data_IF_159442183614
#
_entry.id   IF_159442183614
#
_cell.length_a   1.000
_cell.length_b   1.000
_cell.length_c   1.000
_cell.angle_alpha   90.00
_cell.angle_beta   90.00
_cell.angle_gamma   90.00
#
_symmetry.space_group_name_H-M   'P 1'
#
loop_
_entity.id
_entity.type
_entity.pdbx_description
1 polymer ?
#
# COMPACT_ATOMS: atom_id res chain seq x y z
N UNK A 1 -14.12 -21.20 26.53
CA UNK A 1 -13.60 -21.16 27.38
C UNK A 1 -12.37 -21.54 27.82
N UNK A 2 -11.23 -20.45 27.57
CA UNK A 2 -9.80 -21.21 27.38
C UNK A 2 -9.85 -21.60 29.03
N UNK A 3 -9.45 -22.81 29.72
CA UNK A 3 -9.17 -23.21 30.68
C UNK A 3 -8.16 -22.76 31.03
N UNK A 4 -8.03 -22.05 32.43
CA UNK A 4 -6.89 -21.63 33.31
C UNK A 4 -5.95 -22.84 33.85
N UNK A 5 -4.96 -23.13 33.80
CA UNK A 5 -4.22 -23.85 34.59
C UNK A 5 -3.64 -23.53 35.57
N UNK A 6 -3.33 -24.36 36.96
CA UNK A 6 -2.73 -23.52 38.12
C UNK A 6 -0.96 -23.83 38.02
N UNK A 7 -0.38 -23.27 38.28
CA UNK A 7 1.18 -23.32 37.91
C UNK A 7 1.72 -23.64 39.21
N UNK A 8 2.63 -24.51 38.60
CA UNK A 8 3.12 -25.64 39.93
C UNK A 8 4.01 -24.69 41.33
N UNK A 9 4.75 -24.01 40.81
CA UNK A 9 5.63 -23.13 41.71
C UNK A 9 4.69 -21.89 42.19
N UNK A 10 3.85 -20.99 41.79
CA UNK A 10 3.42 -20.01 42.07
C UNK A 10 1.83 -20.08 42.51
N UNK A 11 1.31 -21.02 42.32
CA UNK A 11 -0.22 -21.02 42.29
C UNK A 11 -1.15 -19.96 41.33
N UNK A 12 -0.80 -19.42 40.43
CA UNK A 12 -1.32 -18.40 39.95
C UNK A 12 -1.78 -19.17 38.92
N UNK A 13 -3.62 -18.43 38.91
CA UNK A 13 -3.98 -19.13 37.66
C UNK A 13 -4.04 -18.55 36.33
N UNK A 14 -2.88 -18.78 35.05
CA UNK A 14 -2.79 -17.96 33.81
C UNK A 14 -3.34 -18.35 33.02
N UNK A 15 -3.51 -18.03 31.64
CA UNK A 15 -3.51 -19.22 30.01
C UNK A 15 -2.52 -17.99 29.25
N UNK A 16 -1.80 -18.78 28.10
CA UNK A 16 -1.73 -20.07 27.83
C UNK A 16 -0.38 -20.71 27.82
N UNK A 17 0.45 -19.78 28.34
CA UNK A 17 1.91 -20.85 28.30
C UNK A 17 2.59 -21.65 29.18
N UNK A 18 2.31 -22.75 29.12
CA UNK A 18 2.80 -23.99 29.91
C UNK A 18 3.49 -24.95 29.66
N UNK A 19 4.83 -24.78 30.23
CA UNK A 19 5.81 -25.66 29.56
C UNK A 19 6.31 -26.11 31.23
N UNK A 20 6.18 -27.03 31.50
CA UNK A 20 6.18 -28.39 32.45
C UNK A 20 5.17 -27.76 33.79
N UNK A 21 4.24 -27.26 33.57
CA UNK A 21 3.22 -26.71 34.59
C UNK A 21 3.67 -25.00 35.18
N UNK A 22 4.70 -25.20 34.50
CA UNK A 22 4.68 -23.19 35.09
C UNK A 22 4.41 -22.29 34.49
N UNK A 23 3.65 -21.41 34.50
CA UNK A 23 3.24 -19.89 34.14
C UNK A 23 4.28 -19.34 33.53
N UNK A 24 4.61 -18.71 32.24
CA UNK A 24 5.69 -17.70 31.76
C UNK A 24 6.44 -16.82 32.56
N UNK A 25 6.07 -16.67 33.69
CA UNK A 25 7.18 -16.01 34.96
C UNK A 25 8.00 -16.87 35.57
N UNK A 26 7.40 -17.69 36.35
CA UNK A 26 8.13 -19.57 37.00
C UNK A 26 8.75 -19.83 35.85
N UNK A 27 8.54 -20.22 34.47
CA UNK A 27 9.31 -20.44 33.59
C UNK A 27 10.45 -19.83 32.84
N UNK A 28 10.03 -18.83 33.00
CA UNK A 28 11.38 -17.83 32.48
C UNK A 28 12.43 -17.22 33.49
N UNK A 29 11.90 -17.38 34.72
CA UNK A 29 12.70 -17.31 35.91
C UNK A 29 13.83 -18.72 36.19
N UNK A 30 12.70 -19.69 35.90
CA UNK A 30 13.85 -21.17 35.94
C UNK A 30 14.81 -21.06 34.82
N UNK A 31 14.66 -20.93 33.72
CA UNK A 31 15.75 -20.55 32.69
C UNK A 31 16.53 -19.37 33.22
N UNK A 32 16.60 -18.54 33.60
CA UNK A 32 17.20 -17.42 33.67
C UNK A 32 18.41 -17.81 34.86
N UNK A 33 17.50 -18.62 36.06
CA UNK A 33 18.17 -19.11 36.94
C UNK A 33 18.97 -20.73 36.38
N UNK A 34 19.31 -20.89 35.36
CA UNK A 34 20.18 -21.82 34.84
C UNK A 34 21.09 -21.32 34.10
N UNK A 35 21.13 -19.67 33.95
CA UNK A 35 22.24 -19.40 32.97
C UNK A 35 23.28 -18.97 33.85
N UNK A 36 24.63 -19.34 32.60
CA UNK A 36 26.20 -19.44 33.67
C UNK A 36 26.86 -17.79 33.10
N UNK A 37 25.66 -16.81 32.31
CA UNK A 37 26.28 -15.85 31.92
C UNK A 37 25.54 -14.59 32.59
N UNK A 38 26.60 -13.66 32.94
CA UNK A 38 25.97 -12.44 33.32
C UNK A 38 24.75 -11.78 32.35
N UNK A 39 23.77 -11.34 32.50
CA UNK A 39 23.07 -11.04 31.74
C UNK A 39 22.47 -9.25 32.36
N UNK A 40 22.28 -8.46 31.30
CA UNK A 40 21.81 -6.70 31.69
C UNK A 40 20.20 -6.92 32.80
N UNK A 41 19.29 -6.74 31.30
CA UNK A 41 17.94 -7.55 31.66
C UNK A 41 17.59 -8.70 32.42
N UNK A 42 16.79 -8.76 32.88
CA UNK A 42 16.22 -9.75 34.22
C UNK A 42 14.80 -10.27 33.25
N UNK A 43 14.65 -11.55 33.43
CA UNK A 43 13.07 -12.27 32.90
C UNK A 43 11.91 -11.37 33.10
N UNK A 44 12.04 -11.11 34.85
CA UNK A 44 10.58 -10.66 35.28
C UNK A 44 10.85 -9.04 34.19
N UNK A 45 11.70 -8.42 34.61
CA UNK A 45 11.49 -7.01 34.31
C UNK A 45 11.00 -7.18 32.71
N UNK A 46 11.78 -8.13 31.64
CA UNK A 46 10.79 -8.08 30.41
C UNK A 46 9.19 -8.87 30.21
N UNK A 47 9.36 -9.23 31.60
CA UNK A 47 7.69 -10.02 31.69
C UNK A 47 6.49 -8.81 31.72
N UNK A 48 7.39 -7.95 32.78
CA UNK A 48 6.13 -6.41 33.23
C UNK A 48 6.49 -5.74 32.00
N UNK A 49 6.95 -5.57 31.54
CA UNK A 49 7.77 -4.44 30.95
C UNK A 49 6.71 -4.70 29.04
N UNK A 50 7.23 -5.87 28.84
CA UNK A 50 6.50 -6.20 27.51
C UNK A 50 5.26 -6.92 27.54
N UNK A 51 5.14 -7.95 28.26
CA UNK A 51 3.51 -8.32 28.50
C UNK A 51 2.26 -7.66 29.34
N UNK A 52 2.51 -7.30 29.92
CA UNK A 52 1.81 -6.76 31.18
C UNK A 52 1.61 -5.29 30.71
N UNK A 53 2.64 -4.34 30.51
CA UNK A 53 2.42 -3.01 30.03
C UNK A 53 2.36 -3.19 28.79
N UNK A 54 2.59 -4.39 27.49
CA UNK A 54 2.80 -3.91 26.26
C UNK A 54 3.31 -2.69 25.79
N UNK A 55 4.45 -2.30 26.14
CA UNK A 55 5.87 -1.88 25.44
C UNK A 55 6.30 -2.23 24.58
N UNK A 56 6.34 -1.58 23.25
CA UNK A 56 7.18 -1.78 22.43
C UNK A 56 8.36 -2.00 22.65
N UNK A 57 9.28 -3.81 21.87
CA UNK A 57 10.33 -3.78 22.14
C UNK A 57 11.46 -2.64 21.79
N UNK A 58 11.13 -1.47 20.52
CA UNK A 58 11.83 0.16 20.63
C UNK A 58 11.81 1.03 21.78
N UNK A 59 10.58 0.73 22.92
CA UNK A 59 10.80 1.77 23.70
C UNK A 59 11.29 0.70 25.08
N UNK A 60 11.26 -0.45 25.09
CA UNK A 60 12.20 -1.07 26.14
C UNK A 60 13.71 -0.61 25.76
N UNK A 61 14.22 -1.34 24.67
CA UNK A 61 15.51 -0.72 24.07
C UNK A 61 15.94 0.66 24.54
N UNK A 62 15.12 2.36 24.39
CA UNK A 62 15.43 2.89 24.50
C UNK A 62 15.64 3.34 26.29
N UNK A 63 14.92 2.88 26.66
CA UNK A 63 14.76 3.25 28.11
C UNK A 63 16.05 2.21 28.76
N UNK A 64 16.31 1.34 28.31
CA UNK A 64 17.27 0.77 28.72
C UNK A 64 18.76 0.64 28.05
N UNK A 65 18.87 1.72 26.74
CA UNK A 65 19.92 1.69 26.11
C UNK A 65 21.09 0.58 25.18
N UNK A 66 19.93 -0.48 25.46
CA UNK A 66 20.47 -1.31 24.59
C UNK A 66 20.06 -1.65 22.99
N UNK A 67 20.24 -2.10 22.24
CA UNK A 67 20.05 -2.39 20.68
C UNK A 67 18.58 -3.37 20.91
N UNK A 68 17.46 -3.42 20.14
CA UNK A 68 16.61 -3.84 19.61
C UNK A 68 16.98 -5.32 19.35
N UNK A 69 17.61 -5.94 18.88
CA UNK A 69 18.32 -7.07 18.54
C UNK A 69 18.59 -7.67 19.86
N UNK A 70 19.34 -7.11 20.82
CA UNK A 70 19.36 -7.58 22.52
C UNK A 70 18.59 -7.79 22.96
N UNK A 71 17.81 -7.05 22.90
CA UNK A 71 16.08 -7.08 23.48
C UNK A 71 15.52 -8.25 23.13
N UNK A 72 15.48 -8.54 22.01
CA UNK A 72 14.43 -9.54 21.44
C UNK A 72 15.18 -11.22 21.80
N UNK A 73 16.57 -10.95 21.56
CA UNK A 73 17.97 -12.16 22.19
C UNK A 73 17.47 -12.26 23.57
N UNK A 74 17.04 -11.68 24.40
CA UNK A 74 16.72 -12.02 25.79
C UNK A 74 15.74 -12.42 25.81
N UNK A 75 14.42 -11.69 25.10
CA UNK A 75 13.02 -12.52 24.97
C UNK A 75 12.92 -13.61 24.28
N UNK A 76 14.05 -14.24 23.41
CA UNK A 76 13.97 -15.54 22.65
C UNK A 76 14.82 -15.95 24.08
N UNK A 77 15.63 -16.07 24.48
CA UNK A 77 16.47 -16.47 25.71
C UNK A 77 15.84 -16.62 26.50
N UNK A 78 14.79 -15.87 27.31
CA UNK A 78 13.53 -16.03 28.54
C UNK A 78 12.48 -17.54 27.97
N UNK A 79 12.23 -17.29 26.73
CA UNK A 79 10.98 -18.19 25.98
C UNK A 79 10.28 -17.13 26.13
N UNK A 80 9.77 -15.93 26.22
CA UNK A 80 9.19 -15.09 26.20
C UNK A 80 8.17 -14.38 24.59
N UNK A 81 6.76 -15.08 24.24
CA UNK A 81 6.71 -15.20 22.88
C UNK A 81 6.69 -13.91 22.59
N UNK A 82 7.86 -13.55 21.67
CA UNK A 82 7.53 -12.09 20.75
C UNK A 82 6.16 -12.19 19.63
N UNK A 83 5.05 -11.43 20.09
CA UNK A 83 4.27 -11.07 19.30
C UNK A 83 4.55 -9.96 18.31
N UNK A 84 4.30 -10.30 16.78
CA UNK A 84 4.52 -9.90 15.20
C UNK A 84 2.87 -9.03 15.47
N UNK A 85 2.83 -7.96 15.95
CA UNK A 85 1.53 -6.88 15.50
C UNK A 85 1.36 -6.96 13.95
N UNK A 86 0.86 -8.22 13.85
CA UNK A 86 0.25 -8.06 11.79
C UNK A 86 -0.68 -6.55 11.89
N UNK A 87 -0.52 -5.89 10.66
CA UNK A 87 -1.11 -5.10 10.35
C UNK A 87 -2.34 -5.28 9.52
N UNK A 88 -3.78 -4.33 10.35
CA UNK A 88 -4.92 -4.89 9.59
C UNK A 88 -5.20 -4.30 8.71
N UNK A 89 -6.21 -5.52 7.56
CA UNK A 89 -6.83 -4.67 6.02
C UNK A 89 -8.01 -5.13 6.29
N UNK A 90 -8.91 -3.99 5.59
CA UNK A 90 -9.96 -4.41 4.54
C UNK A 90 -9.80 -5.46 3.95
N UNK A 91 -9.96 -6.52 3.82
CA UNK A 91 -9.88 -7.97 3.36
C UNK A 91 -10.65 -8.09 2.16
N UNK A 92 -12.10 -7.43 2.30
CA UNK A 92 -13.05 -7.40 1.74
C UNK A 92 -12.57 -6.23 0.37
N UNK A 93 -12.25 -5.65 0.21
CA UNK A 93 -11.55 -4.38 -0.50
C UNK A 93 -11.88 -4.93 -1.95
N UNK A 94 -11.46 -6.28 -2.28
CA UNK A 94 -11.51 -6.56 -3.73
C UNK A 94 -12.99 -7.58 -4.05
N UNK A 95 -12.95 -8.56 -3.41
CA UNK A 95 -14.38 -9.55 -3.16
C UNK A 95 -15.16 -8.54 -2.94
N UNK A 96 -15.24 -7.65 -2.65
CA UNK A 96 -16.75 -6.89 -2.04
C UNK A 96 -16.97 -5.86 -2.96
N UNK A 97 -16.34 -5.94 -4.32
CA UNK A 97 -15.98 -4.04 -5.11
C UNK A 97 -16.88 -3.23 -4.80
N UNK A 98 -16.50 -2.05 -4.66
CA UNK A 98 -16.78 -0.55 -4.75
C UNK A 98 -16.08 -0.05 -5.46
N UNK A 99 -16.78 1.42 -5.74
CA UNK A 99 -16.21 2.70 -6.60
C UNK A 99 -14.53 2.41 -6.01
N UNK A 100 -14.56 2.98 -4.25
CA UNK A 100 -13.16 3.06 -4.01
C UNK A 100 -12.54 1.71 -3.44
N UNK A 101 -13.03 0.70 -4.16
CA UNK A 101 -12.10 -0.41 -4.13
C UNK A 101 -11.81 -0.59 -5.95
N UNK A 102 -12.52 -0.09 -6.76
CA UNK A 102 -12.09 -0.22 -8.27
C UNK A 102 -11.12 1.20 -8.42
N UNK A 103 -11.09 2.22 -7.25
CA UNK A 103 -10.45 2.97 -8.04
C UNK A 103 -8.72 2.91 -7.42
N UNK A 104 -8.98 2.15 -6.19
CA UNK A 104 -7.65 1.67 -5.65
C UNK A 104 -6.70 0.01 -6.71
N UNK A 105 -8.08 -0.33 -7.25
CA UNK A 105 -7.30 -1.53 -8.36
C UNK A 105 -6.74 -0.74 -9.45
N UNK A 106 -7.14 0.00 -9.79
CA UNK A 106 -6.46 0.96 -11.02
C UNK A 106 -5.46 1.40 -10.65
N UNK A 107 -4.96 2.30 -9.33
CA UNK A 107 -4.14 2.58 -9.17
C UNK A 107 -3.03 2.14 -8.56
N UNK A 108 -3.13 0.25 -8.33
CA UNK A 108 -2.38 -0.60 -8.39
C UNK A 108 -1.88 -1.07 -9.20
N UNK A 109 -2.98 -0.94 -10.40
CA UNK A 109 -2.11 -1.60 -11.88
C UNK A 109 -1.02 -0.53 -12.36
N UNK A 110 -1.19 0.65 -12.69
CA UNK A 110 -0.49 1.78 -12.39
C UNK A 110 1.04 1.67 -11.90
N UNK A 111 0.97 2.28 -10.52
CA UNK A 111 1.80 2.70 -9.70
C UNK A 111 1.95 1.34 -8.24
N UNK A 112 1.27 0.61 -8.03
CA UNK A 112 1.83 -0.79 -7.22
C UNK A 112 2.70 -1.44 -8.13
N UNK A 113 3.51 -2.34 -6.98
CA UNK A 113 4.74 -2.90 -7.53
C UNK A 113 4.58 -4.33 -6.76
N UNK A 114 4.29 -5.55 -7.65
CA UNK A 114 4.22 -6.65 -6.90
C UNK A 114 5.19 -7.73 -7.25
N UNK A 115 6.13 -8.26 -6.00
CA UNK A 115 6.91 -9.05 -6.24
C UNK A 115 6.82 -10.30 -4.98
N UNK A 116 7.86 -11.11 -5.28
CA UNK A 116 7.59 -12.35 -4.69
C UNK A 116 8.79 -12.34 -3.74
N UNK A 117 8.39 -12.26 -2.13
CA UNK A 117 9.83 -13.03 -1.29
C UNK A 117 10.37 -14.20 -1.93
N UNK A 118 11.67 -14.23 -2.46
CA UNK A 118 12.29 -15.22 -2.31
C UNK A 118 12.26 -16.24 -1.23
N UNK A 119 12.39 -15.21 0.27
CA UNK A 119 12.75 -16.33 1.36
C UNK A 119 11.66 -16.99 1.83
N UNK A 120 10.77 -16.51 2.16
CA UNK A 120 9.22 -16.36 2.46
C UNK A 120 8.17 -17.17 1.16
N UNK A 121 8.85 -17.35 0.08
CA UNK A 121 7.76 -18.00 -1.47
C UNK A 121 6.65 -17.11 -1.30
N UNK A 122 6.21 -15.94 -0.44
CA UNK A 122 5.12 -15.00 -0.69
C UNK A 122 5.08 -13.76 -1.24
N UNK A 123 3.76 -13.47 -2.37
CA UNK A 123 3.72 -12.86 -2.87
C UNK A 123 3.44 -11.62 -2.05
N UNK A 124 4.03 -10.02 -2.22
CA UNK A 124 3.63 -8.66 -1.61
C UNK A 124 3.67 -7.57 -2.55
N UNK A 125 2.84 -6.61 -1.80
CA UNK A 125 3.15 -5.63 -2.60
C UNK A 125 3.25 -4.34 -2.41
N UNK A 126 3.64 -3.37 -3.21
CA UNK A 126 4.24 -1.75 -2.62
C UNK A 126 3.20 -0.94 -3.65
N UNK A 127 2.71 -0.09 -2.90
CA UNK A 127 2.08 1.35 -3.55
C UNK A 127 3.06 2.26 -3.46
N UNK A 128 3.09 3.25 -4.28
CA UNK A 128 4.15 4.58 -4.20
C UNK A 128 3.65 5.69 -5.05
N UNK A 129 3.62 6.34 -3.85
CA UNK A 129 3.50 8.11 -4.69
C UNK A 129 4.73 9.22 -4.10
N UNK A 130 4.89 10.30 -4.86
CA UNK A 130 5.91 11.21 -4.82
C UNK A 130 4.98 12.20 -3.71
N UNK A 131 3.37 11.63 -3.67
CA UNK A 131 2.53 12.65 -3.16
C UNK A 131 2.06 12.03 -1.41
N UNK A 132 2.75 12.64 0.01
CA UNK A 132 2.02 11.92 0.88
C UNK A 132 0.46 12.04 1.21
N UNK A 133 -0.29 12.96 0.64
CA UNK A 133 -1.77 12.70 0.94
C UNK A 133 -2.50 11.60 0.03
N UNK A 134 -1.54 11.75 -1.46
CA UNK A 134 -2.40 10.27 -2.16
C UNK A 134 -2.40 9.33 -1.48
N UNK A 135 -0.95 8.63 -0.81
CA UNK A 135 -0.85 7.63 -0.06
C UNK A 135 -1.83 7.59 1.18
N UNK A 136 -2.07 8.52 2.05
CA UNK A 136 -2.92 8.94 3.11
C UNK A 136 -4.44 8.74 2.38
N UNK A 137 -4.76 8.83 1.56
CA UNK A 137 -5.94 8.59 1.05
C UNK A 137 -6.19 6.97 0.74
N UNK A 138 -5.45 5.93 -0.18
CA UNK A 138 -5.42 4.76 -0.34
C UNK A 138 -5.25 4.46 1.14
N UNK A 139 -4.77 4.54 2.23
CA UNK A 139 -4.29 4.06 3.39
C UNK A 139 -6.00 3.99 3.71
N UNK A 140 -7.01 5.22 3.80
CA UNK A 140 -8.32 5.39 4.07
C UNK A 140 -9.01 4.31 3.26
N UNK A 141 -8.97 4.14 2.31
CA UNK A 141 -9.41 3.10 1.01
C UNK A 141 -9.47 2.09 1.89
N UNK A 142 -7.74 1.35 2.08
CA UNK A 142 -7.80 0.09 2.12
C UNK A 142 -7.97 -0.19 3.73
N UNK A 143 -8.64 0.52 4.27
CA UNK A 143 -8.87 0.78 6.09
C UNK A 143 -7.66 0.07 6.84
N UNK A 144 -6.65 0.06 7.09
CA UNK A 144 -5.71 -0.28 7.09
C UNK A 144 -4.51 0.39 8.53
N UNK A 145 -3.97 -0.27 8.97
CA UNK A 145 -3.36 0.75 10.15
C UNK A 145 -1.97 0.35 9.78
N UNK A 146 -1.81 -0.27 8.59
CA UNK A 146 -0.48 -0.14 8.20
C UNK A 146 0.47 1.18 8.09
N UNK A 147 2.33 0.87 8.38
CA UNK A 147 2.66 2.37 8.84
C UNK A 147 3.18 2.72 7.32
N UNK A 148 3.01 4.04 7.20
CA UNK A 148 3.60 4.52 5.89
C UNK A 148 4.95 4.42 5.90
N UNK A 149 5.51 4.31 5.39
CA UNK A 149 7.02 4.05 4.23
C UNK A 149 7.90 5.54 3.78
N UNK A 150 8.87 5.84 4.14
CA UNK A 150 9.36 6.87 3.42
C UNK A 150 10.87 6.45 2.92
N UNK A 151 11.18 6.82 1.46
CA UNK A 151 12.41 6.81 0.78
C UNK A 151 12.71 8.23 0.40
N UNK A 152 13.65 8.68 1.39
CA UNK A 152 14.18 9.84 1.45
C UNK A 152 15.19 10.16 0.13
N UNK A 153 15.07 11.63 -0.48
CA UNK A 153 15.78 11.88 -1.89
C UNK A 153 16.70 11.48 -1.05
N UNK A 154 18.00 10.90 -2.46
CA UNK A 154 19.34 10.59 -2.24
C UNK A 154 20.14 11.06 -3.76
N UNK A 155 21.24 11.64 -3.60
CA UNK A 155 22.13 12.48 -4.75
C UNK A 155 22.85 11.01 -5.51
N UNK A 156 22.90 10.27 -6.78
CA UNK A 156 23.81 9.96 -6.60
C UNK A 156 24.36 10.36 -8.14
N UNK A 157 25.86 11.38 -7.68
CA UNK A 157 26.62 11.77 -9.10
C UNK A 157 25.31 12.87 -9.97
N UNK A 158 24.95 12.72 -10.86
CA UNK A 158 24.02 13.16 -11.98
C UNK A 158 22.80 12.87 -11.75
N UNK A 159 22.78 11.73 -10.90
CA UNK A 159 21.16 11.02 -11.16
C UNK A 159 20.44 11.47 -9.23
N UNK A 160 19.27 11.97 -9.23
CA UNK A 160 18.79 12.30 -8.56
C UNK A 160 17.39 11.08 -8.17
N UNK A 161 17.35 10.58 -7.14
CA UNK A 161 16.26 9.43 -6.44
C UNK A 161 15.62 10.44 -5.53
N UNK A 162 14.21 10.95 -6.56
CA UNK A 162 13.15 11.58 -5.58
C UNK A 162 13.04 10.71 -4.51
N UNK A 163 12.21 11.44 -3.39
CA UNK A 163 11.80 11.19 -2.41
C UNK A 163 10.43 10.66 -2.59
N UNK A 164 10.33 9.33 -1.90
CA UNK A 164 8.65 8.50 -2.08
C UNK A 164 8.33 8.22 -0.90
N UNK A 165 6.82 7.78 -0.95
CA UNK A 165 6.36 6.94 0.09
C UNK A 165 5.79 6.00 -0.39
N UNK A 166 5.50 5.02 0.49
CA UNK A 166 4.63 3.71 0.03
C UNK A 166 4.10 3.13 1.64
N UNK A 167 2.98 2.33 1.00
CA UNK A 167 2.40 1.09 1.88
C UNK A 167 2.88 -0.26 1.43
N UNK A 168 3.49 -0.95 2.80
CA UNK A 168 3.61 -2.74 2.33
C UNK A 168 2.86 -3.67 2.53
N UNK A 169 1.59 -4.31 1.69
CA UNK A 169 0.77 -4.93 1.66
C UNK A 169 1.25 -6.35 1.65
N UNK A 170 1.18 -7.52 2.51
CA UNK A 170 1.70 -8.66 2.76
C UNK A 170 0.48 -9.37 3.04
N UNK A 171 -0.77 -8.93 3.19
CA UNK A 171 -1.80 -9.95 3.34
C UNK A 171 -2.43 -10.49 2.18
N UNK A 172 -2.33 -12.35 2.40
CA UNK A 172 -2.10 -12.78 1.43
C UNK A 172 -3.72 -13.19 0.49
N UNK A 173 -5.14 -12.63 1.81
CA UNK A 173 -6.66 -12.50 1.00
C UNK A 173 -6.55 -11.46 -0.25
N UNK A 174 -5.76 -10.38 0.02
CA UNK A 174 -5.90 -9.48 -0.54
C UNK A 174 -5.18 -9.92 -2.22
N UNK A 175 -3.50 -9.93 -1.70
CA UNK A 175 -3.08 -9.87 -2.59
C UNK A 175 -3.39 -11.53 -3.84
N UNK A 176 -4.45 -12.39 -3.05
CA UNK A 176 -5.12 -13.52 -4.25
C UNK A 176 -6.10 -12.93 -4.69
N UNK A 177 -6.80 -11.81 -4.52
CA UNK A 177 -7.63 -11.01 -5.02
C UNK A 177 -7.32 -10.47 -5.95
N UNK A 178 -6.21 -9.90 -6.00
CA UNK A 178 -5.33 -9.14 -7.20
C UNK A 178 -4.54 -9.75 -7.98
N UNK A 179 -4.32 -11.11 -7.75
CA UNK A 179 -4.34 -12.19 -9.08
C UNK A 179 -5.22 -12.87 -9.64
N UNK A 180 -6.58 -12.63 -9.02
CA UNK A 180 -7.51 -12.93 -10.10
C UNK A 180 -7.98 -11.72 -10.84
N UNK A 181 -7.71 -10.57 -10.29
CA UNK A 181 -8.15 -9.86 -11.44
C UNK A 181 -7.05 -9.53 -12.34
N UNK A 182 -5.85 -10.59 -12.58
CA UNK A 182 -4.94 -10.36 -13.31
C UNK A 182 -3.33 -9.80 -13.31
N UNK A 183 -3.37 -9.18 -12.13
CA UNK A 183 -2.13 -8.67 -11.44
C UNK A 183 -0.92 -9.57 -11.32
N UNK A 184 0.19 -9.07 -12.51
CA UNK A 184 1.49 -9.94 -12.26
C UNK A 184 2.72 -9.44 -12.10
N UNK A 185 3.71 -9.53 -11.67
CA UNK A 185 4.61 -9.70 -11.21
C UNK A 185 5.72 -8.39 -12.62
N UNK A 186 5.12 -8.95 -13.60
CA UNK A 186 5.62 -8.17 -15.26
C UNK A 186 4.55 -7.31 -15.83
N UNK A 187 3.85 -6.83 -14.71
CA UNK A 187 2.78 -6.13 -14.92
C UNK A 187 3.13 -4.81 -15.91
N UNK A 188 4.27 -4.44 -16.34
CA UNK A 188 4.37 -3.58 -17.52
C UNK A 188 4.41 -4.02 -18.90
N UNK A 189 4.37 -5.65 -18.63
CA UNK A 189 4.62 -6.06 -19.70
C UNK A 189 3.24 -6.72 -20.64
N UNK A 190 2.93 -7.58 -19.07
CA UNK A 190 1.76 -8.38 -19.14
C UNK A 190 0.11 -8.57 -18.56
N UNK A 191 0.41 -7.12 -18.39
CA UNK A 191 -0.94 -6.41 -17.16
C UNK A 191 -2.25 -6.93 -19.00
N UNK A 192 -3.05 -7.13 -18.08
CA UNK A 192 -4.42 -6.75 -19.22
C UNK A 192 -5.44 -6.18 -18.14
N UNK A 193 -6.33 -5.78 -18.95
CA UNK A 193 -6.97 -5.12 -18.35
C UNK A 193 -8.31 -6.21 -17.40
N UNK A 194 -8.43 -5.53 -16.43
CA UNK A 194 -9.11 -6.56 -15.50
C UNK A 194 -10.48 -6.49 -15.81
N UNK A 195 -11.14 -8.21 -15.53
CA UNK A 195 -12.79 -8.02 -15.91
C UNK A 195 -13.53 -7.80 -14.81
N UNK A 196 -14.28 -6.73 -14.80
CA UNK A 196 -14.77 -5.89 -14.12
C UNK A 196 -16.36 -5.68 -14.85
N UNK A 197 -17.65 -5.62 -13.76
CA UNK A 197 -18.57 -4.77 -14.16
C UNK A 197 -18.39 -3.76 -14.55
N UNK A 198 -19.14 -3.20 -15.26
CA UNK A 198 -19.09 -1.71 -16.57
C UNK A 198 -19.27 -0.77 -15.13
N UNK A 199 -20.48 -0.92 -14.38
CA UNK A 199 -20.40 0.26 -13.33
C UNK A 199 -19.03 0.71 -12.53
N UNK A 200 -18.58 -0.06 -12.43
CA UNK A 200 -16.99 -0.05 -11.67
C UNK A 200 -15.43 0.64 -12.72
N UNK A 201 -16.15 -0.11 -14.07
CA UNK A 201 -14.78 0.33 -15.18
C UNK A 201 -14.11 1.85 -15.28
N UNK A 202 -15.13 2.39 -14.95
CA UNK A 202 -14.58 3.90 -14.96
C UNK A 202 -14.33 4.62 -13.63
N UNK A 203 -14.41 4.04 -12.62
CA UNK A 203 -13.28 4.25 -11.16
C UNK A 203 -12.24 3.54 -11.63
N UNK A 204 -12.41 2.18 -12.07
CA UNK A 204 -10.63 1.60 -12.49
C UNK A 204 -9.93 2.42 -13.21
N UNK A 205 -10.57 3.30 -14.36
CA UNK A 205 -9.69 4.02 -14.80
C UNK A 205 -9.52 5.21 -14.25
N UNK A 206 -10.55 5.78 -13.31
CA UNK A 206 -9.76 6.90 -12.84
C UNK A 206 -8.55 6.68 -12.08
N UNK A 207 -8.69 5.27 -11.07
CA UNK A 207 -7.32 4.90 -10.53
C UNK A 207 -6.14 4.64 -11.61
N UNK A 208 -6.30 4.03 -12.53
CA UNK A 208 -5.23 3.89 -13.32
C UNK A 208 -4.66 5.47 -13.69
N UNK A 209 -5.51 6.58 -14.04
CA UNK A 209 -5.31 7.99 -14.04
C UNK A 209 -4.70 8.47 -12.77
N UNK A 210 -5.05 8.27 -11.79
CA UNK A 210 -4.27 8.64 -10.37
C UNK A 210 -3.09 8.37 -10.26
N UNK A 211 -2.70 7.10 -11.11
CA UNK A 211 -1.19 6.57 -10.81
C UNK A 211 -0.59 7.18 -11.83
N UNK A 212 -0.75 7.04 -13.26
CA UNK A 212 0.04 7.03 -14.43
C UNK A 212 -0.43 7.99 -15.17
N UNK A 213 -1.62 8.64 -15.31
CA UNK A 213 -2.09 10.22 -15.95
C UNK A 213 -1.51 10.90 -15.43
N UNK A 214 -1.45 12.11 -16.50
CA UNK A 214 -0.38 12.97 -16.37
C UNK A 214 -1.68 14.41 -17.34
N UNK A 215 -2.37 15.31 -16.51
CA UNK A 215 -2.73 16.86 -16.76
C UNK A 215 -2.46 18.19 -17.11
N UNK A 216 -2.40 18.64 -17.69
CA UNK A 216 -1.83 20.03 -18.09
C UNK A 216 -2.59 20.94 -18.83
N UNK A 217 -2.15 22.43 -18.54
CA UNK A 217 -2.85 23.34 -19.33
C UNK A 217 -1.63 23.91 -20.17
N UNK A 218 -2.12 24.35 -21.64
CA UNK A 218 -1.10 25.01 -22.29
C UNK A 218 -1.80 26.10 -23.41
N UNK A 219 -1.63 27.38 -23.25
CA UNK A 219 -2.01 28.07 -24.24
C UNK A 219 -3.73 27.90 -23.89
N UNK A 220 -4.34 27.90 -23.08
CA UNK A 220 -5.58 27.89 -22.55
C UNK A 220 -6.35 26.62 -22.51
N UNK A 221 -5.56 25.37 -22.98
CA UNK A 221 -6.33 24.34 -23.28
C UNK A 221 -5.88 23.13 -22.56
N UNK A 222 -6.52 22.39 -21.86
CA UNK A 222 -6.37 21.52 -20.79
C UNK A 222 -5.70 20.00 -21.87
N UNK A 223 -4.71 19.73 -20.89
CA UNK A 223 -4.48 18.32 -21.66
C UNK A 223 -4.63 16.95 -21.09
N UNK A 224 -4.53 15.97 -21.40
CA UNK A 224 -4.68 14.48 -20.69
C UNK A 224 -4.07 13.51 -21.06
N UNK A 225 -3.24 12.96 -20.41
CA UNK A 225 -2.46 11.90 -21.43
C UNK A 225 -2.55 10.76 -19.94
N UNK A 226 -2.46 9.28 -20.61
CA UNK A 226 -1.39 8.15 -19.96
C UNK A 226 -0.78 7.18 -20.29
N UNK A 227 0.16 7.09 -19.49
CA UNK A 227 1.45 6.50 -20.20
C UNK A 227 1.29 4.88 -19.41
N UNK A 228 1.64 3.98 -20.13
CA UNK A 228 1.38 2.62 -19.25
C UNK A 228 2.27 1.66 -20.59
N UNK A 229 3.29 0.96 -19.85
CA UNK A 229 4.40 -0.12 -20.31
C UNK A 229 3.30 -0.99 -21.14
N UNK A 230 2.29 -1.41 -20.84
CA UNK A 230 1.71 -2.73 -21.56
C UNK A 230 1.04 -2.35 -23.13
N UNK A 231 1.30 -2.43 -24.10
CA UNK A 231 0.73 -2.36 -25.45
C UNK A 231 -0.75 -3.03 -25.17
N UNK A 232 -0.55 -4.21 -24.81
CA UNK A 232 -2.31 -5.22 -24.74
C UNK A 232 -3.27 -4.21 -23.96
N UNK A 233 -2.63 -3.72 -22.60
CA UNK A 233 -3.39 -3.08 -21.58
C UNK A 233 -3.90 -1.66 -21.81
N UNK A 234 -2.80 -0.45 -22.39
CA UNK A 234 -3.18 0.73 -23.11
C UNK A 234 -4.56 0.65 -24.46
N UNK A 235 -4.46 -0.26 -25.06
CA UNK A 235 -5.21 -0.60 -26.43
C UNK A 235 -6.57 -1.08 -25.43
N UNK A 236 -6.45 -2.11 -24.64
CA UNK A 236 -8.01 -1.91 -23.93
C UNK A 236 -9.04 -1.18 -23.07
N UNK A 237 -7.85 0.17 -22.73
CA UNK A 237 -8.31 1.49 -22.38
C UNK A 237 -8.61 2.25 -23.35
N UNK A 238 -8.40 2.17 -24.22
CA UNK A 238 -8.30 3.18 -25.51
C UNK A 238 -9.93 2.27 -26.22
N UNK A 239 -9.71 1.30 -26.38
CA UNK A 239 -11.28 0.70 -26.82
C UNK A 239 -12.16 1.07 -25.93
N UNK A 240 -12.05 1.17 -24.83
CA UNK A 240 -13.21 0.81 -23.46
C UNK A 240 -13.70 2.04 -23.78
N UNK A 241 -12.70 3.55 -23.93
CA UNK A 241 -12.93 4.72 -23.73
C UNK A 241 -13.70 5.41 -24.67
N UNK A 242 -13.17 4.68 -26.11
CA UNK A 242 -13.87 4.88 -27.39
C UNK A 242 -15.16 5.02 -27.22
N UNK A 243 -15.51 3.35 -27.31
CA UNK A 243 -16.82 2.56 -26.80
C UNK A 243 -17.77 3.50 -25.79
N UNK A 244 -17.29 4.26 -25.21
CA UNK A 244 -18.11 5.43 -24.40
C UNK A 244 -17.98 6.95 -24.52
N UNK A 245 -18.11 7.12 -25.83
CA UNK A 245 -18.53 8.56 -26.50
C UNK A 245 -16.95 9.47 -26.40
N UNK A 246 -15.77 8.84 -26.22
CA UNK A 246 -14.59 9.29 -26.50
C UNK A 246 -13.68 9.39 -27.62
N UNK A 247 -13.26 10.36 -28.68
CA UNK A 247 -13.20 10.16 -29.97
C UNK A 247 -11.79 8.83 -29.86
N UNK A 248 -11.50 8.12 -31.08
CA UNK A 248 -10.28 7.09 -30.72
C UNK A 248 -9.24 7.89 -30.86
N UNK A 249 -8.22 7.11 -30.24
CA UNK A 249 -6.75 7.61 -30.05
C UNK A 249 -6.14 6.86 -30.58
N UNK A 250 -4.84 7.78 -31.51
CA UNK A 250 -3.53 6.64 -31.53
C UNK A 250 -2.59 6.57 -30.25
N UNK A 251 -2.31 5.30 -29.78
CA UNK A 251 -1.32 4.63 -29.08
C UNK A 251 -0.13 4.99 -29.54
N UNK A 252 0.67 5.87 -29.32
CA UNK A 252 1.97 6.21 -29.29
C UNK A 252 3.17 5.54 -28.66
N UNK A 253 4.46 4.88 -29.48
CA UNK A 253 5.28 4.38 -28.79
C UNK A 253 6.41 5.39 -28.07
N UNK A 254 6.67 5.38 -26.97
CA UNK A 254 7.75 6.43 -26.33
C UNK A 254 8.86 5.64 -26.90
N UNK A 255 9.76 6.42 -27.79
CA UNK A 255 11.46 5.81 -28.34
C UNK A 255 12.65 6.42 -27.83
N UNK A 256 12.13 7.20 -26.62
CA UNK A 256 13.54 7.72 -25.74
C UNK A 256 13.88 6.38 -24.33
N UNK A 257 12.61 6.06 -23.73
CA UNK A 257 13.05 4.79 -22.60
C UNK A 257 13.62 3.31 -23.30
N UNK A 258 14.21 3.46 -22.96
CA UNK A 258 14.92 1.83 -22.53
C UNK A 258 14.09 0.71 -22.40
N UNK A 259 12.91 0.95 -21.49
CA UNK A 259 11.80 -0.29 -21.03
C UNK A 259 10.36 0.71 -22.40
N UNK A 260 9.48 -0.63 -23.06
CA UNK A 260 8.73 -0.29 -23.94
C UNK A 260 7.80 0.85 -22.96
N UNK A 261 6.70 2.17 -23.30
CA UNK A 261 5.63 2.44 -22.61
C UNK A 261 5.15 3.00 -24.21
N UNK A 262 3.81 3.40 -23.94
CA UNK A 262 3.19 3.97 -24.41
C UNK A 262 2.00 4.89 -23.81
N UNK A 263 1.50 5.95 -24.61
CA UNK A 263 0.86 6.88 -24.42
C UNK A 263 -0.30 7.08 -25.55
N UNK A 264 -1.90 7.24 -24.74
CA UNK A 264 -2.46 8.08 -25.65
C UNK A 264 -2.98 9.70 -24.93
N UNK A 265 -2.86 10.33 -25.71
CA UNK A 265 -3.51 11.68 -25.59
C UNK A 265 -4.78 12.39 -25.88
N UNK A 266 -5.59 13.33 -25.24
CA UNK A 266 -6.77 13.87 -25.12
C UNK A 266 -6.34 15.27 -25.02
N UNK A 267 -7.16 16.18 -25.75
CA UNK A 267 -6.79 17.57 -25.80
C UNK A 267 -8.35 18.30 -25.92
N UNK A 268 -8.25 19.48 -25.00
CA UNK A 268 -9.07 20.47 -24.95
C UNK A 268 -10.38 19.69 -24.69
N UNK A 269 -11.52 19.95 -25.50
CA UNK A 269 -12.74 19.74 -24.90
C UNK A 269 -13.13 18.08 -24.97
N UNK A 270 -12.03 17.38 -25.29
CA UNK A 270 -11.91 15.52 -25.35
C UNK A 270 -11.54 15.38 -24.22
N UNK A 271 -10.15 16.23 -23.49
CA UNK A 271 -10.02 15.90 -22.04
C UNK A 271 -10.86 17.00 -21.08
N UNK A 272 -12.00 17.27 -21.28
CA UNK A 272 -13.22 17.46 -20.66
C UNK A 272 -14.34 16.72 -20.85
N UNK A 273 -14.60 16.13 -21.70
CA UNK A 273 -15.09 14.44 -22.08
C UNK A 273 -14.81 13.42 -20.83
N UNK A 274 -13.54 13.14 -21.29
CA UNK A 274 -12.36 12.35 -20.36
C UNK A 274 -12.20 12.68 -19.00
N UNK A 275 -12.44 13.80 -19.09
CA UNK A 275 -12.71 14.35 -17.02
C UNK A 275 -14.08 13.93 -16.37
N UNK A 276 -15.38 14.32 -16.95
CA UNK A 276 -16.38 13.75 -17.02
C UNK A 276 -16.95 12.33 -16.99
N UNK A 277 -16.57 11.78 -18.14
CA UNK A 277 -16.57 10.50 -18.02
C UNK A 277 -15.83 9.88 -16.40
N UNK A 278 -14.27 10.06 -16.21
CA UNK A 278 -13.96 9.29 -15.30
C UNK A 278 -13.96 9.78 -13.96
N UNK A 279 -14.12 11.42 -13.38
CA UNK A 279 -14.63 11.94 -12.31
C UNK A 279 -15.94 12.17 -12.01
N UNK A 280 -17.14 11.32 -12.78
CA UNK A 280 -18.37 11.14 -12.11
C UNK A 280 -18.28 10.23 -10.79
N UNK A 281 -19.19 10.55 -9.90
CA UNK A 281 -19.21 10.39 -8.40
C UNK A 281 -17.69 10.15 -8.56
N UNK A 282 -17.16 11.12 -8.20
CA UNK A 282 -15.69 11.12 -7.28
C UNK A 282 -16.16 11.30 -5.80
N UNK A 283 -14.91 11.08 -5.16
CA UNK A 283 -14.98 11.85 -3.59
C UNK A 283 -13.48 11.97 -3.70
N UNK A 284 -13.64 12.67 -2.59
CA UNK A 284 -12.09 13.14 -1.67
C UNK A 284 -10.94 12.03 -1.93
N UNK A 285 -11.69 10.64 -1.52
CA UNK A 285 -10.43 9.60 -2.12
C UNK A 285 -10.13 9.29 -2.44
N UNK A 286 -10.99 9.45 -3.89
CA UNK A 286 -11.14 8.93 -5.13
C UNK A 286 -10.33 9.82 -6.01
N UNK A 287 -9.41 10.65 -5.87
CA UNK A 287 -8.82 11.55 -6.80
C UNK A 287 -7.45 11.35 -6.49
N UNK A 288 -6.53 11.62 -7.68
CA UNK A 288 -5.58 12.80 -7.73
C UNK A 288 -5.68 14.02 -6.97
N UNK A 289 -5.51 14.69 -5.97
CA UNK A 289 -5.15 16.21 -6.26
C UNK A 289 -4.20 17.34 -6.69
N UNK A 290 -3.35 16.76 -7.41
CA UNK A 290 -2.75 17.08 -8.02
C UNK A 290 -3.36 17.59 -9.57
N UNK A 291 -3.99 16.26 -10.19
CA UNK A 291 -4.90 16.84 -11.45
C UNK A 291 -5.93 17.23 -11.45
N UNK A 292 -6.91 17.29 -9.73
CA UNK A 292 -7.93 17.75 -9.72
C UNK A 292 -7.98 19.44 -9.03
N UNK A 293 -6.42 19.74 -9.05
CA UNK A 293 -6.30 21.37 -8.88
C UNK A 293 -6.11 21.94 -10.03
N UNK A 294 -5.57 20.90 -11.21
CA UNK A 294 -5.45 21.09 -12.67
C UNK A 294 -6.85 21.31 -13.07
N UNK A 295 -7.41 20.97 -13.17
CA UNK A 295 -8.74 20.87 -13.75
C UNK A 295 -9.72 21.86 -13.59
N UNK A 296 -9.44 21.94 -11.81
CA UNK A 296 -10.65 23.18 -11.47
C UNK A 296 -9.96 24.62 -12.04
N UNK A 297 -8.79 24.60 -11.90
CA UNK A 297 -7.64 25.87 -12.77
C UNK A 297 -8.85 25.96 -13.75
N UNK A 298 -8.51 25.13 -14.78
CA UNK A 298 -8.98 24.96 -16.26
C UNK A 298 -10.83 25.48 -16.37
N UNK A 299 -11.38 24.96 -15.55
CA UNK A 299 -12.59 24.85 -15.32
C UNK A 299 -13.09 26.66 -15.15
N UNK A 300 -12.46 26.93 -13.59
CA UNK A 300 -12.68 28.37 -13.08
C UNK A 300 -12.04 29.31 -14.65
N UNK A 301 -11.02 29.67 -14.85
CA UNK A 301 -10.66 29.87 -16.29
C UNK A 301 -12.11 30.35 -17.16
N UNK A 302 -12.39 29.03 -17.62
CA UNK A 302 -13.55 29.30 -18.89
C UNK A 302 -14.89 29.77 -18.15
N UNK A 303 -15.13 29.81 -17.11
CA UNK A 303 -16.58 30.32 -16.63
C UNK A 303 -15.82 32.09 -16.33
N UNK A 304 -15.03 32.09 -16.08
CA UNK A 304 -14.46 33.96 -15.70
C UNK A 304 -14.49 34.26 -17.37
N UNK A 305 -13.90 33.86 -18.66
CA UNK A 305 -14.19 33.84 -19.91
C UNK A 305 -15.18 34.22 -20.62
N UNK A 306 -16.35 33.47 -19.65
CA UNK A 306 -18.30 33.33 -20.83
C UNK A 306 -18.52 34.91 -20.19
N UNK A 307 -18.38 35.58 -19.22
CA UNK A 307 -18.57 36.41 -18.54
C UNK A 307 -18.05 37.69 -19.45
N UNK A 308 -17.05 37.66 -19.59
CA UNK A 308 -16.59 38.90 -20.79
C UNK A 308 -16.70 39.21 -21.89
#
# INVERSE_FOLDING_TARGET
MIMKKVCKNCGIKESPYYYKNLCQKCFSQQIENNLNQQIEIKSNFLINEYVIENKSIRKISLENKLTTSKIRKYLLLYRIPIERKKNSFNEKIFSKMSAQGAFLLGYIFTDGDFLLNKKTNQYFLRIYSKHITQIEKLKKILKTDAKIQKREQKNYGDSVQTKIYFIHIGNQIIINDLLKFGLTIEKNLNVKFPKLEDKFKSHFLRGCWAGSGNVTIYEDRVYSSIVIGSYKFISEIEKYLSSNGLKPRKIYKNKLSKKPSYVIKYAHGESEKLYNFLYKGKTNLTISDKQEIIYKKYFTRIECNQYK
#
